data_IF_595782670769
#
_entry.id   IF_595782670769
#
_cell.length_a   1.000
_cell.length_b   1.000
_cell.length_c   1.000
_cell.angle_alpha   90.00
_cell.angle_beta   90.00
_cell.angle_gamma   90.00
#
_symmetry.space_group_name_H-M   'P 1'
#
loop_
_entity.id
_entity.type
_entity.pdbx_description
1 polymer ?
#
# COMPACT_ATOMS: atom_id res chain seq x y z
N UNK A 1 9.65 12.88 8.72
CA UNK A 1 7.78 12.77 9.39
C UNK A 1 6.23 12.93 8.30
N UNK A 2 6.01 12.08 7.67
CA UNK A 2 4.95 12.42 6.27
C UNK A 2 3.55 12.17 7.18
N UNK A 3 2.91 12.65 6.46
CA UNK A 3 1.53 12.62 6.69
C UNK A 3 0.92 11.19 6.07
N UNK A 4 -0.01 10.66 7.13
CA UNK A 4 -0.54 9.31 7.27
C UNK A 4 -1.62 9.59 7.27
N UNK A 5 -2.58 9.13 6.05
CA UNK A 5 -3.97 8.93 6.17
C UNK A 5 -4.79 7.43 6.91
N UNK A 6 -5.79 7.92 8.24
CA UNK A 6 -6.53 6.61 8.28
C UNK A 6 -7.22 5.85 7.41
N UNK A 7 -6.91 5.33 6.56
CA UNK A 7 -8.30 4.60 6.17
C UNK A 7 -9.21 3.74 6.55
N UNK A 8 -9.14 3.31 7.77
CA UNK A 8 -9.57 2.54 8.52
C UNK A 8 -10.87 3.68 9.57
N UNK A 9 -10.41 4.65 9.59
CA UNK A 9 -11.35 5.75 10.22
C UNK A 9 -12.99 5.43 10.04
N UNK A 10 -13.84 4.75 10.65
CA UNK A 10 -15.09 4.47 10.35
C UNK A 10 -16.22 6.19 10.46
N UNK A 11 -16.24 6.49 9.66
CA UNK A 11 -17.69 7.89 9.69
C UNK A 11 -18.72 7.29 10.25
N UNK A 12 -19.53 8.32 10.40
CA UNK A 12 -21.55 8.10 10.61
C UNK A 12 -21.85 6.97 10.57
N UNK A 13 -21.51 6.59 9.12
CA UNK A 13 -22.25 5.54 7.91
C UNK A 13 -21.36 4.31 8.10
N UNK A 14 -21.00 4.04 9.20
CA UNK A 14 -20.33 2.75 9.67
C UNK A 14 -19.44 2.08 9.16
N UNK A 15 -18.97 2.49 7.73
CA UNK A 15 -18.09 1.60 6.74
C UNK A 15 -16.90 2.86 6.74
N UNK A 16 -15.61 2.00 6.75
CA UNK A 16 -14.19 2.85 6.34
C UNK A 16 -13.70 2.72 5.01
N UNK A 17 -13.08 3.38 4.50
CA UNK A 17 -12.47 3.08 2.73
C UNK A 17 -11.43 1.73 3.29
N UNK A 18 -11.19 1.07 3.86
CA UNK A 18 -10.96 -0.23 4.07
C UNK A 18 -11.89 -1.82 4.09
N UNK A 19 -12.93 -1.17 4.31
CA UNK A 19 -14.04 -1.87 4.20
C UNK A 19 -14.32 -2.01 2.87
N UNK A 20 -14.70 -1.09 2.42
CA UNK A 20 -14.88 -0.79 0.85
C UNK A 20 -14.40 -1.44 -0.39
N UNK A 21 -13.23 -1.25 -0.39
CA UNK A 21 -12.09 -1.58 -1.46
C UNK A 21 -11.97 -3.03 -1.07
N UNK A 22 -12.07 -3.78 -2.58
CA UNK A 22 -11.87 -5.18 -2.52
C UNK A 22 -9.97 -5.32 -2.18
N UNK A 23 -9.79 -6.15 -1.30
CA UNK A 23 -8.78 -7.06 -0.60
C UNK A 23 -8.29 -8.13 -1.57
N UNK A 24 -6.90 -7.34 -3.01
CA UNK A 24 -6.60 -8.29 -3.99
C UNK A 24 -5.57 -9.71 -3.24
N UNK A 25 -5.24 -10.19 -4.49
CA UNK A 25 -4.82 -11.91 -3.89
C UNK A 25 -3.56 -11.14 -3.32
N UNK A 26 -3.34 -12.07 -2.35
CA UNK A 26 -1.58 -11.84 -1.80
C UNK A 26 -0.78 -12.76 -2.44
N UNK A 27 -0.10 -11.43 -3.60
CA UNK A 27 0.93 -11.25 -4.98
C UNK A 27 2.19 -11.66 -4.21
N UNK A 28 2.31 -11.40 -3.18
CA UNK A 28 3.72 -11.81 -2.46
C UNK A 28 4.49 -13.09 -2.20
N UNK A 29 5.34 -13.70 -3.02
CA UNK A 29 5.50 -14.81 -2.45
C UNK A 29 6.27 -14.97 -1.21
N UNK A 30 5.96 -16.16 -0.39
CA UNK A 30 6.72 -16.67 0.40
C UNK A 30 7.64 -16.12 1.12
N UNK A 31 7.88 -15.02 1.79
CA UNK A 31 9.66 -15.09 1.98
C UNK A 31 10.38 -15.75 3.04
N UNK A 32 9.48 -16.76 3.52
CA UNK A 32 10.16 -18.13 4.06
C UNK A 32 10.91 -18.82 2.91
N UNK A 33 10.36 -19.28 1.93
CA UNK A 33 10.67 -19.82 0.68
C UNK A 33 11.58 -19.06 -0.05
N UNK A 34 11.42 -17.54 -0.17
CA UNK A 34 12.51 -16.49 -0.44
C UNK A 34 13.84 -17.10 0.07
N UNK A 35 13.59 -16.91 1.33
CA UNK A 35 15.25 -16.82 2.14
C UNK A 35 15.96 -18.22 2.32
N UNK A 36 15.16 -19.19 2.17
CA UNK A 36 15.59 -20.65 2.40
C UNK A 36 16.22 -21.33 0.91
N UNK A 37 16.52 -20.49 0.16
CA UNK A 37 16.83 -20.68 -1.74
C UNK A 37 17.75 -19.82 -1.46
N UNK A 38 18.46 -18.89 -0.23
CA UNK A 38 19.35 -17.77 -0.63
C UNK A 38 20.83 -18.66 -0.62
N UNK A 39 21.03 -19.70 0.19
CA UNK A 39 21.90 -20.19 0.16
C UNK A 39 22.40 -21.30 -0.88
N UNK A 40 21.33 -21.70 -2.33
CA UNK A 40 22.14 -22.07 -3.25
C UNK A 40 22.50 -21.49 -4.26
N UNK A 41 22.96 -20.30 -3.49
CA UNK A 41 23.46 -19.36 -4.80
C UNK A 41 24.67 -18.42 -4.17
N UNK A 42 25.63 -18.65 -4.52
CA UNK A 42 27.01 -18.19 -5.03
C UNK A 42 26.81 -16.71 -4.77
N UNK A 43 26.15 -15.84 -5.18
CA UNK A 43 26.23 -14.34 -4.90
C UNK A 43 24.80 -13.94 -4.72
N UNK A 44 24.48 -13.03 -3.67
CA UNK A 44 22.91 -12.34 -3.44
C UNK A 44 23.25 -11.07 -4.02
N UNK A 45 22.31 -10.27 -4.88
CA UNK A 45 22.24 -8.97 -4.80
C UNK A 45 20.60 -8.43 -4.36
N UNK A 46 21.04 -7.19 -3.57
CA UNK A 46 19.39 -7.02 -2.96
C UNK A 46 19.64 -5.32 -3.52
N UNK A 47 18.45 -4.95 -3.90
CA UNK A 47 18.17 -3.46 -3.82
C UNK A 47 16.93 -3.56 -3.09
N UNK A 48 16.92 -2.02 -2.36
CA UNK A 48 15.67 -1.46 -2.11
C UNK A 48 14.43 -0.88 -3.51
N UNK A 49 13.59 -0.97 -3.12
CA UNK A 49 13.13 0.62 -4.01
C UNK A 49 12.30 0.87 -3.33
N UNK A 50 12.62 2.42 -3.45
CA UNK A 50 12.32 3.45 -2.62
C UNK A 50 10.56 3.50 -3.03
N UNK A 51 9.09 3.81 -2.15
CA UNK A 51 8.32 4.11 -2.39
C UNK A 51 7.49 2.85 -4.18
N UNK A 52 7.82 1.85 -4.11
CA UNK A 52 7.14 0.75 -4.74
C UNK A 52 5.50 1.25 -4.89
N UNK A 53 4.42 1.76 -3.94
CA UNK A 53 2.87 1.78 -4.04
C UNK A 53 3.28 3.05 -5.01
N UNK A 54 4.30 4.30 -5.29
CA UNK A 54 4.10 5.11 -6.36
C UNK A 54 3.75 4.50 -7.57
N UNK A 55 4.36 3.38 -7.55
CA UNK A 55 5.05 3.21 -9.04
C UNK A 55 3.85 2.18 -9.74
N UNK A 56 2.86 1.67 -9.17
CA UNK A 56 1.31 1.65 -9.80
C UNK A 56 0.33 2.68 -9.86
N UNK A 57 0.28 2.85 -11.24
CA UNK A 57 -1.23 4.04 -11.48
C UNK A 57 -2.11 3.36 -11.40
N UNK A 58 -2.90 4.14 -10.60
CA UNK A 58 -4.31 3.63 -10.12
C UNK A 58 -5.51 3.78 -11.65
N UNK A 59 -6.21 2.90 -11.57
CA UNK A 59 -7.33 2.73 -12.61
C UNK A 59 -7.88 3.88 -12.56
N UNK A 60 -8.74 4.32 -13.68
CA UNK A 60 -9.11 5.97 -13.78
C UNK A 60 -10.88 5.79 -12.79
N UNK A 61 -11.22 4.79 -12.32
CA UNK A 61 -12.45 4.30 -11.80
C UNK A 61 -12.65 4.71 -10.21
N UNK A 62 -11.22 4.09 -9.89
CA UNK A 62 -10.77 4.57 -8.67
C UNK A 62 -9.90 5.85 -7.86
N UNK A 63 -9.71 6.49 -8.46
CA UNK A 63 -8.80 7.50 -7.92
C UNK A 63 -9.38 7.92 -7.30
N UNK A 64 -10.89 8.60 -7.52
CA UNK A 64 -11.80 9.58 -6.64
C UNK A 64 -11.93 8.95 -5.24
N UNK A 65 -11.71 7.42 -4.94
CA UNK A 65 -11.95 7.23 -3.67
C UNK A 65 -10.48 7.11 -3.13
N UNK A 66 -9.38 8.03 -3.54
CA UNK A 66 -8.20 8.44 -3.04
C UNK A 66 -7.87 9.95 -2.76
N UNK A 67 -8.79 10.55 -2.85
CA UNK A 67 -8.89 12.33 -2.43
C UNK A 67 -8.87 12.13 -1.34
N UNK A 68 -7.57 12.76 -1.07
CA UNK A 68 -7.35 13.49 0.19
C UNK A 68 -7.84 15.09 0.65
N UNK A 69 -8.39 15.34 1.43
CA UNK A 69 -8.92 16.60 2.48
C UNK A 69 -7.57 17.10 2.60
N UNK A 70 -6.84 18.46 1.45
CA UNK A 70 -5.69 19.38 2.25
C UNK A 70 -6.28 20.39 2.99
N UNK A 71 -6.35 20.75 4.20
CA UNK A 71 -7.31 21.90 4.50
C UNK A 71 -6.20 23.19 4.33
N UNK A 72 -6.38 24.09 3.75
CA UNK A 72 -5.35 25.05 3.44
C UNK A 72 -4.91 26.07 4.51
N UNK A 73 -6.17 26.00 5.65
CA UNK A 73 -5.95 27.09 6.84
C UNK A 73 -6.34 25.93 7.66
N UNK A 74 -5.26 25.84 8.60
CA UNK A 74 -5.36 25.36 10.25
C UNK A 74 -5.83 26.53 10.79
N UNK A 75 -6.76 26.96 10.92
CA UNK A 75 -6.39 28.15 12.45
C UNK A 75 -6.74 27.57 13.98
#
# INVERSE_FOLDING_TARGET
>A
MGLVYDGSNKTKEKYCLNDILYCGPVVLRDFVGILIRIPTHGILIFSEIEKTFHMACLHPKIRDCTHLYWPKNLT
#
